data_IF_058601123145
#
_entry.id   IF_058601123145
#
_cell.length_a   1.000
_cell.length_b   1.000
_cell.length_c   1.000
_cell.angle_alpha   90.00
_cell.angle_beta   90.00
_cell.angle_gamma   90.00
#
_symmetry.space_group_name_H-M   'P 1'
#
loop_
_entity.id
_entity.type
_entity.pdbx_description
1 polymer ?
#
# COMPACT_ATOMS: atom_id res chain seq x y z
N UNK A 1 -5.14 17.61 -9.32
CA UNK A 1 -4.77 16.47 -9.20
C UNK A 1 -4.32 16.32 -7.95
N UNK A 2 -4.06 14.99 -7.34
CA UNK A 2 -3.80 14.57 -6.02
C UNK A 2 -2.09 14.02 -6.30
N UNK A 3 -1.50 13.66 -7.96
CA UNK A 3 -0.33 13.12 -8.22
C UNK A 3 -0.39 12.97 -9.88
N UNK A 4 0.64 13.94 -10.06
CA UNK A 4 1.46 13.77 -11.36
C UNK A 4 2.58 13.22 -11.70
N UNK A 5 2.78 12.23 -12.60
CA UNK A 5 4.52 11.72 -12.99
C UNK A 5 4.48 11.98 -14.26
N UNK A 6 5.21 12.81 -14.94
CA UNK A 6 5.87 12.94 -16.36
C UNK A 6 7.61 12.55 -16.51
N UNK A 7 7.66 12.04 -17.67
CA UNK A 7 8.63 11.17 -18.39
C UNK A 7 9.62 10.98 -17.46
N UNK A 8 9.15 10.59 -16.22
CA UNK A 8 9.54 9.46 -15.27
C UNK A 8 10.74 8.56 -15.57
N UNK A 9 12.12 8.82 -15.71
CA UNK A 9 13.64 7.76 -15.65
C UNK A 9 14.08 7.66 -14.19
N UNK A 10 14.06 6.60 -13.96
CA UNK A 10 14.99 6.13 -12.82
C UNK A 10 15.95 5.28 -12.71
N UNK A 11 17.86 5.83 -12.64
CA UNK A 11 18.54 4.41 -12.92
C UNK A 11 19.23 4.69 -11.43
N UNK A 12 19.49 3.08 -11.21
CA UNK A 12 20.59 3.28 -10.02
C UNK A 12 22.20 2.26 -10.55
N UNK A 13 23.70 3.32 -10.14
CA UNK A 13 24.60 2.66 -10.75
C UNK A 13 24.73 2.48 -11.94
N UNK A 14 23.86 3.58 -12.86
CA UNK A 14 23.82 3.13 -14.26
C UNK A 14 23.03 2.62 -15.00
N UNK A 15 21.90 1.81 -14.12
CA UNK A 15 20.96 0.57 -14.68
C UNK A 15 19.95 0.88 -14.77
N UNK A 16 19.24 1.30 -15.67
CA UNK A 16 17.89 2.12 -15.87
C UNK A 16 16.67 0.89 -15.13
N UNK A 17 16.05 1.39 -14.33
CA UNK A 17 14.87 0.84 -13.29
C UNK A 17 13.18 1.43 -13.57
N UNK A 18 13.07 2.51 -14.05
CA UNK A 18 12.21 3.08 -14.41
C UNK A 18 12.55 3.82 -15.94
N UNK A 19 12.13 3.70 -16.87
CA UNK A 19 11.87 4.25 -18.33
C UNK A 19 10.70 5.01 -18.95
N UNK A 20 10.52 6.36 -18.69
CA UNK A 20 9.85 7.31 -19.41
C UNK A 20 8.46 6.92 -18.81
N UNK A 21 8.25 6.82 -17.28
CA UNK A 21 6.90 6.76 -17.29
C UNK A 21 6.13 7.93 -17.03
N UNK A 22 4.73 7.92 -17.25
CA UNK A 22 3.88 8.34 -16.68
C UNK A 22 2.96 8.26 -16.00
N UNK A 23 2.14 8.63 -15.41
CA UNK A 23 1.10 8.54 -14.29
C UNK A 23 0.36 9.19 -13.87
N UNK A 24 -0.69 9.50 -13.38
CA UNK A 24 -1.39 10.64 -13.02
C UNK A 24 -2.75 10.18 -12.10
N UNK A 25 -2.72 10.86 -11.00
CA UNK A 25 -4.11 10.40 -9.86
C UNK A 25 -5.28 11.41 -9.82
N UNK A 26 -6.06 11.11 -9.81
CA UNK A 26 -7.11 12.74 -9.62
C UNK A 26 -7.28 13.04 -8.31
N UNK A 27 -8.07 13.66 -7.88
CA UNK A 27 -8.64 13.76 -6.50
C UNK A 27 -9.22 12.70 -6.12
N UNK A 28 -9.62 11.95 -5.19
CA UNK A 28 -10.49 10.68 -4.46
C UNK A 28 -10.11 9.46 -5.48
N UNK A 29 -9.30 9.58 -6.18
CA UNK A 29 -9.17 8.18 -7.19
C UNK A 29 -8.56 7.31 -6.71
N UNK A 30 -8.57 6.29 -6.48
CA UNK A 30 -8.27 4.78 -6.56
C UNK A 30 -7.04 4.50 -7.71
N UNK A 31 -5.98 4.27 -7.61
CA UNK A 31 -5.61 4.31 -8.95
C UNK A 31 -4.47 2.63 -8.60
N UNK A 32 -4.36 1.88 -9.42
CA UNK A 32 -3.43 0.80 -9.39
C UNK A 32 -2.42 0.94 -10.37
N UNK A 33 -1.11 0.16 -9.35
CA UNK A 33 0.23 0.20 -10.22
C UNK A 33 0.31 -1.06 -10.08
N UNK A 34 0.58 -2.11 -11.31
CA UNK A 34 0.41 -3.43 -11.14
C UNK A 34 1.84 -4.24 -12.07
N UNK A 35 2.39 -5.63 -11.66
CA UNK A 35 3.79 -5.78 -13.04
C UNK A 35 4.21 -6.66 -11.96
N UNK A 36 5.20 -7.23 -12.51
CA UNK A 36 5.75 -8.29 -11.95
C UNK A 36 6.69 -8.07 -11.25
N UNK A 37 7.62 -8.36 -9.98
CA UNK A 37 8.66 -8.78 -8.96
C UNK A 37 9.68 -7.76 -9.73
N UNK A 38 10.30 -6.90 -9.57
CA UNK A 38 11.41 -6.14 -9.84
C UNK A 38 11.06 -5.23 -11.23
N UNK A 39 9.63 -5.16 -11.51
CA UNK A 39 9.85 -3.87 -12.65
C UNK A 39 9.28 -2.55 -12.30
N UNK A 40 10.10 -2.18 -11.23
CA UNK A 40 9.75 -1.15 -10.90
C UNK A 40 9.25 -0.23 -10.16
N UNK A 41 7.79 -0.81 -9.58
CA UNK A 41 6.59 -0.51 -8.17
C UNK A 41 7.18 0.48 -7.59
N UNK A 42 7.81 -0.32 -6.64
CA UNK A 42 8.48 0.50 -5.60
C UNK A 42 9.60 1.78 -5.58
N UNK A 43 9.95 1.60 -7.13
CA UNK A 43 10.64 2.46 -7.09
C UNK A 43 9.91 3.96 -7.20
N UNK A 44 9.05 3.86 -7.73
CA UNK A 44 7.83 4.90 -8.90
C UNK A 44 7.48 5.52 -7.45
N UNK A 45 7.04 4.57 -6.04
CA UNK A 45 6.46 5.16 -4.78
C UNK A 45 7.83 5.58 -4.36
N UNK A 46 8.88 5.24 -4.34
CA UNK A 46 10.20 6.15 -3.78
C UNK A 46 10.66 6.86 -4.23
N UNK A 47 10.03 7.39 -5.22
CA UNK A 47 10.37 8.44 -5.90
C UNK A 47 9.54 9.68 -5.50
N UNK A 48 8.30 9.39 -5.92
CA UNK A 48 7.08 10.14 -5.09
C UNK A 48 7.51 10.26 -4.11
N UNK A 49 8.00 9.79 -2.70
CA UNK A 49 8.14 10.39 -1.27
C UNK A 49 9.58 10.81 -1.15
N UNK A 50 10.47 11.47 -2.68
CA UNK A 50 11.40 12.02 -2.57
C UNK A 50 12.58 10.78 -1.21
N UNK A 51 12.00 9.15 -1.73
CA UNK A 51 12.79 8.26 -0.83
C UNK A 51 13.78 7.32 -1.56
N UNK A 52 14.46 7.85 -2.45
CA UNK A 52 15.28 7.32 -3.41
C UNK A 52 16.95 7.10 -3.27
N UNK A 53 17.75 6.12 -2.84
CA UNK A 53 18.34 5.85 -2.59
C UNK A 53 19.44 7.15 -3.10
N UNK A 54 20.88 7.78 -2.26
CA UNK A 54 21.72 8.42 -3.19
C UNK A 54 22.57 8.05 -4.30
N UNK A 55 22.48 6.59 -4.93
CA UNK A 55 23.06 6.39 -5.79
C UNK A 55 21.94 6.28 -7.25
N UNK A 56 21.22 6.60 -7.12
CA UNK A 56 19.95 6.86 -7.86
C UNK A 56 20.04 8.07 -8.94
N UNK A 57 19.62 8.08 -10.26
CA UNK A 57 19.75 9.14 -10.99
C UNK A 57 18.48 9.51 -11.21
N UNK A 58 17.69 10.60 -11.17
CA UNK A 58 16.19 10.57 -11.73
C UNK A 58 16.21 11.78 -12.65
N UNK A 59 15.28 11.66 -13.94
CA UNK A 59 14.65 12.31 -14.37
C UNK A 59 13.29 12.55 -14.64
N UNK A 60 12.73 13.94 -15.04
CA UNK A 60 11.47 13.89 -15.82
C UNK A 60 11.02 14.60 -14.25
N UNK A 61 9.56 14.34 -14.05
CA UNK A 61 9.08 15.21 -13.11
C UNK A 61 7.25 14.41 -12.17
N UNK A 62 7.86 14.28 -11.13
CA UNK A 62 7.07 14.22 -10.02
C UNK A 62 6.43 15.04 -8.80
N UNK A 63 4.91 15.80 -9.23
CA UNK A 63 4.29 16.58 -8.65
C UNK A 63 3.28 15.92 -7.54
N UNK A 64 3.42 16.57 -6.29
CA UNK A 64 2.52 16.42 -5.56
C UNK A 64 1.49 17.59 -4.99
N UNK A 65 0.19 17.21 -5.05
CA UNK A 65 -0.53 18.51 -4.80
C UNK A 65 -0.02 20.02 -5.06
N UNK A 66 0.50 20.24 -6.26
CA UNK A 66 1.40 21.06 -6.84
C UNK A 66 2.87 21.57 -6.45
N UNK A 67 3.01 20.05 -5.81
CA UNK A 67 4.65 20.75 -5.17
C UNK A 67 5.66 19.34 -5.72
N UNK A 68 6.55 20.12 -6.62
CA UNK A 68 7.71 19.37 -7.61
C UNK A 68 8.54 18.08 -6.70
N UNK A 69 8.77 17.25 -6.77
CA UNK A 69 9.43 16.59 -5.21
C UNK A 69 10.89 15.99 -6.29
N UNK A 70 10.76 15.56 -7.55
CA UNK A 70 12.55 15.55 -8.33
C UNK A 70 13.25 17.04 -8.13
N UNK A 71 14.55 16.82 -7.85
CA UNK A 71 15.26 17.58 -7.75
C UNK A 71 14.96 18.92 -6.23
N UNK A 72 13.95 18.56 -5.40
CA UNK A 72 13.86 19.30 -4.74
C UNK A 72 14.10 18.68 -3.21
N UNK A 73 14.62 19.67 -2.02
CA UNK A 73 15.08 19.81 -0.95
C UNK A 73 14.74 18.91 -0.48
N UNK A 74 15.39 17.74 0.85
CA UNK A 74 14.72 16.99 1.62
C UNK A 74 13.69 17.80 2.42
N UNK A 75 14.37 19.08 3.06
CA UNK A 75 13.29 19.99 3.84
C UNK A 75 12.15 19.83 3.29
N UNK A 76 11.53 20.34 1.75
CA UNK A 76 10.35 20.59 1.58
C UNK A 76 10.22 19.54 1.09
N UNK A 77 10.35 18.17 0.76
CA UNK A 77 9.63 16.96 0.83
C UNK A 77 9.07 16.50 1.90
N UNK A 78 9.89 16.83 3.44
CA UNK A 78 9.64 16.47 4.02
C UNK A 78 8.21 16.80 4.38
N UNK A 79 8.26 18.13 4.70
CA UNK A 79 6.92 18.56 5.05
C UNK A 79 5.49 17.69 4.52
N UNK A 80 5.88 17.95 3.32
CA UNK A 80 4.36 16.53 2.41
C UNK A 80 4.31 15.58 3.34
N UNK A 81 5.75 14.68 3.35
CA UNK A 81 5.16 13.24 4.06
C UNK A 81 4.88 13.10 5.47
N UNK A 82 3.68 12.75 5.09
CA UNK A 82 3.17 12.45 6.79
C UNK A 82 1.88 13.65 6.79
N UNK A 83 1.54 14.38 6.16
CA UNK A 83 0.76 16.01 6.22
C UNK A 83 0.19 15.64 4.59
N UNK A 84 0.30 15.44 3.69
CA UNK A 84 -0.22 15.26 2.17
C UNK A 84 0.21 13.91 2.02
N UNK A 85 0.96 13.32 2.15
CA UNK A 85 0.93 12.03 1.43
C UNK A 85 1.32 10.43 2.52
N UNK A 86 0.56 9.97 2.82
CA UNK A 86 0.84 8.94 3.71
C UNK A 86 1.65 7.36 3.15
N UNK A 87 2.41 6.73 3.50
CA UNK A 87 2.68 5.39 3.15
C UNK A 87 2.66 4.38 3.76
N UNK A 88 1.84 2.89 3.30
CA UNK A 88 1.80 2.01 3.81
C UNK A 88 2.97 1.38 3.41
N UNK A 89 4.03 0.71 3.94
CA UNK A 89 4.68 -0.47 3.51
C UNK A 89 4.84 -2.12 3.27
N UNK A 90 5.42 -2.10 2.09
CA UNK A 90 5.34 -3.90 2.82
C UNK A 90 5.72 -4.54 3.41
N UNK A 91 6.32 -4.22 4.08
CA UNK A 91 6.51 -5.00 5.24
C UNK A 91 6.65 -3.99 6.75
N UNK A 92 5.55 -4.12 7.30
CA UNK A 92 5.32 -3.59 8.28
C UNK A 92 6.37 -3.59 9.57
N UNK A 93 6.88 -4.38 9.63
CA UNK A 93 7.69 -5.38 10.93
C UNK A 93 9.66 -4.60 10.33
N UNK A 94 9.92 -3.88 9.47
CA UNK A 94 10.66 -2.90 9.00
C UNK A 94 10.63 -1.88 8.83
N UNK A 95 9.12 -1.69 8.94
CA UNK A 95 8.79 0.04 8.97
C UNK A 95 8.81 0.43 10.27
N UNK A 96 8.51 -0.51 11.09
CA UNK A 96 7.55 -0.19 12.62
C UNK A 96 9.26 0.01 13.64
N UNK A 97 9.20 1.02 14.19
CA UNK A 97 10.55 0.92 14.97
C UNK A 97 10.42 0.22 16.63
N UNK A 98 11.37 -0.59 16.36
CA UNK A 98 10.95 -1.87 17.41
C UNK A 98 11.26 -1.29 19.01
N UNK A 99 11.60 -0.74 19.32
CA UNK A 99 11.73 0.50 20.33
C UNK A 99 10.76 1.15 20.73
N UNK A 100 9.62 1.82 20.27
CA UNK A 100 8.62 2.53 20.29
C UNK A 100 7.10 1.83 20.41
N UNK A 101 6.34 2.01 21.69
CA UNK A 101 5.27 1.55 21.81
C UNK A 101 3.78 1.92 20.37
N UNK A 102 3.21 1.55 20.46
CA UNK A 102 2.07 1.17 19.27
C UNK A 102 1.29 2.67 19.34
N UNK A 103 1.09 3.35 20.21
CA UNK A 103 1.52 4.98 20.88
C UNK A 103 1.78 6.02 20.23
N UNK A 104 3.16 5.42 20.66
CA UNK A 104 4.23 6.65 20.09
C UNK A 104 4.45 6.45 18.50
N UNK A 105 4.54 5.32 17.78
CA UNK A 105 4.44 5.05 16.91
C UNK A 105 3.61 5.89 15.71
N UNK A 106 2.14 5.62 16.01
CA UNK A 106 0.90 6.30 15.61
C UNK A 106 0.95 7.47 15.77
N UNK A 107 1.59 8.10 16.76
CA UNK A 107 1.34 9.48 16.91
C UNK A 107 2.88 10.44 16.71
N UNK A 108 3.56 9.43 16.31
CA UNK A 108 5.01 10.45 15.40
C UNK A 108 4.55 11.50 14.74
N UNK A 109 3.58 11.37 13.54
CA UNK A 109 3.56 12.32 12.31
C UNK A 109 2.38 13.15 12.68
N UNK A 110 1.97 13.08 14.12
CA UNK A 110 1.48 14.40 14.67
C UNK A 110 2.19 14.78 15.11
N UNK A 111 3.15 14.75 15.72
CA UNK A 111 4.45 15.04 17.08
C UNK A 111 5.12 16.34 16.10
N UNK A 112 5.50 15.81 14.62
CA UNK A 112 6.41 16.36 13.78
C UNK A 112 5.26 17.53 12.70
N UNK A 113 4.22 17.02 12.95
CA UNK A 113 3.21 18.17 11.53
C UNK A 113 2.88 19.02 12.41
N UNK A 114 2.38 18.59 13.40
CA UNK A 114 1.26 19.44 14.00
C UNK A 114 1.48 20.01 15.53
N UNK A 115 0.95 21.16 15.81
CA UNK A 115 1.14 22.14 17.30
C UNK A 115 -0.14 21.71 18.05
N UNK A 116 -0.09 19.99 18.53
CA UNK A 116 -1.25 19.47 19.27
C UNK A 116 -0.81 19.08 20.89
N UNK A 117 -1.60 19.15 21.70
CA UNK A 117 -1.42 19.37 22.94
C UNK A 117 -1.30 17.50 23.20
N UNK A 118 -0.62 17.16 24.24
CA UNK A 118 -0.75 15.78 24.76
C UNK A 118 -2.46 15.13 24.47
N UNK A 119 -3.38 15.29 24.84
CA UNK A 119 -4.69 15.11 24.65
C UNK A 119 -5.33 15.18 23.69
N UNK A 120 -5.39 15.91 22.50
CA UNK A 120 -5.59 15.78 21.25
C UNK A 120 -4.68 15.12 20.63
N UNK A 121 -3.33 14.97 21.07
CA UNK A 121 -2.97 13.58 19.90
C UNK A 121 -3.15 12.36 20.71
N UNK A 122 -3.35 12.22 21.83
CA UNK A 122 -3.73 10.75 22.21
C UNK A 122 -5.25 10.59 21.70
N UNK A 123 -6.04 11.19 21.80
CA UNK A 123 -7.63 11.30 20.71
C UNK A 123 -7.71 10.75 19.79
N UNK A 124 -6.26 11.33 19.06
CA UNK A 124 -6.29 11.26 17.77
C UNK A 124 -5.68 9.53 17.62
N UNK A 125 -5.07 9.23 17.88
CA UNK A 125 -3.88 8.17 18.03
C UNK A 125 -5.66 6.88 18.27
N UNK A 126 -5.97 6.94 19.45
CA UNK A 126 -6.92 6.14 19.92
C UNK A 126 -8.48 6.14 18.90
N UNK A 127 -8.66 7.32 18.35
CA UNK A 127 -9.08 7.14 17.30
C UNK A 127 -9.27 6.31 15.49
N UNK A 128 -7.90 6.71 15.31
CA UNK A 128 -7.57 5.83 14.13
C UNK A 128 -7.29 4.63 14.36
N UNK A 129 -6.67 4.26 14.99
CA UNK A 129 -6.69 2.97 15.70
C UNK A 129 -7.81 1.90 16.24
N UNK A 130 -9.08 2.48 16.68
CA UNK A 130 -10.29 1.94 16.63
C UNK A 130 -11.07 1.81 15.50
N UNK A 131 -10.45 2.86 14.08
CA UNK A 131 -11.05 3.14 12.51
C UNK A 131 -10.32 1.42 12.33
N UNK A 132 -9.25 1.29 12.67
CA UNK A 132 -8.18 -0.21 12.00
C UNK A 132 -8.45 -1.14 12.57
N UNK A 133 -9.86 -1.21 13.57
CA UNK A 133 -9.92 -2.13 14.45
C UNK A 133 -9.00 -2.94 15.58
N UNK A 134 -7.93 -1.88 15.82
CA UNK A 134 -7.67 -2.07 17.52
C UNK A 134 -7.86 -1.95 18.46
N UNK A 135 -8.14 -2.08 19.54
CA UNK A 135 -8.63 -1.55 21.09
C UNK A 135 -7.52 -0.32 21.97
N UNK A 136 -7.58 -0.62 22.58
CA UNK A 136 -7.30 0.70 23.61
C UNK A 136 -5.63 -0.27 24.25
N UNK A 137 -5.77 -1.90 24.62
CA UNK A 137 -5.18 -2.76 25.12
C UNK A 137 -3.84 -3.03 23.65
N UNK A 138 -3.61 -2.04 22.63
CA UNK A 138 -2.60 -2.24 22.28
C UNK A 138 -1.67 -0.97 22.22
N UNK A 139 -1.96 -0.16 22.76
CA UNK A 139 -1.28 1.25 23.17
C UNK A 139 -0.14 1.15 23.37
N UNK A 140 0.08 0.52 24.82
CA UNK A 140 1.13 0.26 25.46
C UNK A 140 2.20 -1.04 24.67
N UNK A 141 1.79 -1.47 23.45
CA UNK A 141 2.49 -2.63 22.84
C UNK A 141 3.38 -2.08 22.44
N UNK A 142 4.63 -2.97 21.95
CA UNK A 142 5.59 -3.17 20.89
C UNK A 142 5.33 -3.89 20.19
N UNK A 143 6.26 -3.61 18.91
CA UNK A 143 5.81 -4.41 17.49
C UNK A 143 5.92 -5.90 17.46
N UNK A 144 6.32 -6.35 18.21
CA UNK A 144 7.20 -7.65 18.68
C UNK A 144 5.80 -8.62 19.67
N UNK A 145 5.03 -7.69 20.18
CA UNK A 145 4.18 -8.24 20.88
C UNK A 145 2.71 -8.52 20.30
N UNK A 146 2.82 -7.63 19.28
CA UNK A 146 1.54 -7.67 18.03
C UNK A 146 1.64 -8.75 17.06
N UNK A 147 0.71 -9.30 16.77
CA UNK A 147 0.49 -10.29 15.36
C UNK A 147 0.75 -9.70 14.25
N UNK A 148 1.38 -10.33 13.14
CA UNK A 148 1.60 -9.72 11.55
C UNK A 148 0.36 -8.93 11.52
N UNK A 149 -0.89 -9.52 11.44
CA UNK A 149 -2.25 -8.32 10.88
C UNK A 149 -2.66 -7.04 12.25
N UNK A 150 -1.68 -7.44 13.16
CA UNK A 150 -1.81 -6.30 14.26
C UNK A 150 -0.98 -5.51 14.22
N UNK A 151 0.52 -5.77 13.37
CA UNK A 151 1.45 -5.07 12.76
C UNK A 151 1.37 -3.75 11.47
N UNK A 152 0.47 -4.42 10.67
CA UNK A 152 -0.12 -4.11 9.30
C UNK A 152 -1.15 -2.80 9.36
N UNK A 153 -1.72 -3.18 10.31
CA UNK A 153 -2.95 -2.02 10.86
C UNK A 153 -2.63 -1.11 11.73
N UNK A 154 -1.60 -1.03 12.27
CA UNK A 154 -0.53 -0.40 12.92
C UNK A 154 0.24 1.04 12.23
N UNK A 155 0.81 -0.41 11.12
CA UNK A 155 1.44 0.62 9.61
C UNK A 155 0.32 1.48 8.84
N UNK A 156 -0.78 0.68 8.56
CA UNK A 156 -2.20 1.83 8.37
C UNK A 156 -2.49 3.10 9.09
N UNK A 157 -2.41 2.66 10.50
CA UNK A 157 -3.19 3.96 11.21
C UNK A 157 -2.29 5.09 11.13
N UNK A 158 -0.39 4.38 11.28
CA UNK A 158 0.48 5.52 11.23
C UNK A 158 0.38 5.94 9.86
N UNK A 159 -0.04 5.94 8.99
CA UNK A 159 -0.21 6.36 7.80
C UNK A 159 -1.25 7.59 6.96
N UNK A 160 -2.54 6.93 8.34
CA UNK A 160 -4.00 7.53 8.47
C UNK A 160 -4.24 8.80 9.12
N UNK A 161 -2.95 8.68 9.92
CA UNK A 161 -3.34 9.37 11.27
C UNK A 161 -3.63 11.26 11.44
N UNK A 162 -2.78 11.47 10.26
CA UNK A 162 -2.61 12.69 9.46
C UNK A 162 -3.85 13.17 9.16
N UNK A 163 -4.76 12.25 9.02
CA UNK A 163 -5.62 12.53 7.54
C UNK A 163 -5.32 13.45 6.27
N UNK A 164 -4.08 12.24 5.24
CA UNK A 164 -3.16 12.68 4.58
C UNK A 164 -3.97 12.36 2.88
N UNK A 165 -4.16 13.85 2.13
CA UNK A 165 -4.84 13.52 0.77
C UNK A 165 -4.51 12.46 -0.44
N UNK A 166 -3.16 12.20 -0.15
CA UNK A 166 -2.88 10.95 -0.73
C UNK A 166 -2.19 9.94 0.02
N UNK A 167 -2.64 8.49 -0.30
CA UNK A 167 -2.47 7.27 -0.08
C UNK A 167 -1.31 6.56 -0.65
N UNK A 168 0.30 5.88 -0.32
CA UNK A 168 0.67 5.26 -1.25
C UNK A 168 0.56 4.21 -0.59
N UNK A 169 0.42 2.46 -0.74
CA UNK A 169 0.09 1.54 -0.47
C UNK A 169 1.01 0.07 -1.36
N UNK A 170 2.21 0.61 -0.79
CA UNK A 170 3.17 -0.42 -1.15
C UNK A 170 3.13 -1.65 -1.36
N UNK A 171 2.71 -3.17 -1.75
CA UNK A 171 2.39 -4.11 -1.63
C UNK A 171 1.40 -4.30 -0.03
N UNK A 172 0.36 -4.25 0.53
CA UNK A 172 0.32 -3.78 2.15
C UNK A 172 -0.01 -5.08 2.37
N UNK A 173 -0.30 -6.38 1.22
CA UNK A 173 -0.97 -7.66 1.61
C UNK A 173 0.04 -8.85 1.35
N UNK A 174 0.93 -8.39 1.42
CA UNK A 174 2.19 -9.67 0.36
C UNK A 174 2.46 -10.53 1.69
N UNK A 175 2.65 -10.34 3.22
CA UNK A 175 3.12 -11.21 3.80
C UNK A 175 1.87 -11.90 5.06
N UNK A 176 0.88 -11.53 4.02
CA UNK A 176 -0.94 -11.86 4.71
C UNK A 176 -1.30 -13.13 4.50
N UNK A 177 -2.06 -13.78 5.25
CA UNK A 177 -3.17 -14.99 4.90
C UNK A 177 -4.22 -14.24 3.48
N UNK A 178 -4.98 -15.22 2.67
CA UNK A 178 -6.18 -14.72 1.94
C UNK A 178 -6.89 -13.98 2.62
N UNK A 179 -7.66 -14.81 4.08
CA UNK A 179 -8.14 -13.88 4.90
C UNK A 179 -7.72 -12.42 4.73
N UNK A 180 -6.96 -12.33 5.72
CA UNK A 180 -6.52 -11.51 6.39
C UNK A 180 -5.91 -10.43 5.11
N UNK A 181 -5.63 -10.56 3.88
CA UNK A 181 -5.18 -9.97 3.05
C UNK A 181 -6.71 -9.31 2.26
N UNK A 182 -7.73 -9.78 2.32
CA UNK A 182 -9.26 -9.60 2.10
C UNK A 182 -9.65 -8.55 2.73
N UNK A 183 -9.30 -8.69 4.03
CA UNK A 183 -9.56 -7.83 5.48
C UNK A 183 -9.15 -6.64 5.50
N UNK A 184 -7.67 -6.45 5.33
CA UNK A 184 -6.85 -5.15 4.78
C UNK A 184 -6.92 -4.14 4.32
N UNK A 185 -7.77 -4.69 2.71
CA UNK A 185 -7.67 -4.45 1.29
C UNK A 185 -9.07 -3.61 1.98
N UNK A 186 -10.06 -4.18 2.06
CA UNK A 186 -11.06 -3.92 2.63
C UNK A 186 -11.70 -2.53 2.88
N UNK A 187 -10.36 -2.49 4.67
CA UNK A 187 -10.76 -1.91 5.38
C UNK A 187 -9.38 -0.33 5.23
N UNK A 188 -8.43 -0.21 4.02
CA UNK A 188 -7.92 0.32 3.60
C UNK A 188 -9.16 1.44 2.13
N UNK A 189 -9.29 0.26 1.35
CA UNK A 189 -10.28 1.14 1.00
C UNK A 189 -11.40 1.98 1.47
N UNK A 190 -11.92 1.53 2.54
CA UNK A 190 -13.07 2.32 3.20
C UNK A 190 -12.84 3.14 3.78
N UNK A 191 -11.57 3.35 4.57
CA UNK A 191 -10.58 4.46 4.91
C UNK A 191 -10.30 5.61 4.24
N UNK A 192 -9.82 5.02 2.86
CA UNK A 192 -9.91 6.03 1.81
C UNK A 192 -11.01 6.69 1.35
N UNK A 193 -11.88 5.78 1.02
CA UNK A 193 -13.11 6.44 0.33
C UNK A 193 -14.25 7.17 1.65
N UNK A 194 -14.10 7.20 3.12
CA UNK A 194 -14.45 7.94 4.16
C UNK A 194 -13.52 9.11 4.64
N UNK A 195 -12.64 9.06 4.14
CA UNK A 195 -11.57 10.39 4.20
C UNK A 195 -11.59 11.12 2.72
N UNK A 196 -11.98 10.66 1.93
CA UNK A 196 -11.87 11.39 0.71
C UNK A 196 -10.04 11.71 0.33
N UNK A 197 -9.58 11.05 0.30
CA UNK A 197 -8.29 10.87 -0.11
C UNK A 197 -8.07 9.78 -1.45
N UNK A 198 -7.40 10.24 -2.15
CA UNK A 198 -6.36 9.21 -3.22
C UNK A 198 -5.54 8.37 -2.71
N UNK A 199 -5.64 6.89 -3.43
CA UNK A 199 -4.84 6.29 -3.43
C UNK A 199 -4.01 5.95 -4.29
N UNK A 200 -2.89 5.22 -4.21
CA UNK A 200 -1.75 4.95 -5.30
C UNK A 200 -1.60 3.37 -4.43
N UNK A 201 -2.21 2.24 -5.33
CA UNK A 201 -2.13 1.24 -4.42
C UNK A 201 -1.18 0.20 -5.28
N UNK A 202 -0.46 -0.17 -4.77
CA UNK A 202 0.97 -1.18 -5.60
C UNK A 202 0.51 -2.55 -5.11
N UNK A 203 0.52 -3.88 -6.61
CA UNK A 203 0.67 -5.13 -6.27
C UNK A 203 1.30 -5.96 -7.30
N UNK A 204 1.36 -6.91 -6.88
CA UNK A 204 1.81 -8.28 -8.34
C UNK A 204 0.76 -9.26 -8.09
N UNK A 205 -0.30 -9.07 -7.84
CA UNK A 205 -1.83 -9.64 -7.29
C UNK A 205 -3.09 -8.79 -8.31
N UNK A 206 -3.18 -9.25 -9.60
CA UNK A 206 -4.58 -8.74 -9.92
C UNK A 206 -5.69 -8.69 -9.29
N UNK A 207 -6.21 -9.82 -8.32
CA UNK A 207 -7.43 -10.10 -8.35
C UNK A 207 -7.42 -8.91 -6.52
N UNK A 208 -6.77 -8.80 -6.07
CA UNK A 208 -6.17 -7.51 -4.75
C UNK A 208 -6.89 -6.27 -5.74
N UNK A 209 -6.19 -6.39 -6.91
CA UNK A 209 -6.25 -4.75 -7.45
C UNK A 209 -7.77 -4.43 -8.03
N UNK A 210 -8.52 -5.45 -8.29
CA UNK A 210 -9.62 -4.97 -9.03
C UNK A 210 -10.52 -4.69 -7.24
N UNK A 211 -10.10 -5.08 -6.36
CA UNK A 211 -11.41 -4.69 -5.49
C UNK A 211 -10.59 -3.51 -4.37
N UNK A 212 -9.23 -2.91 -4.97
CA UNK A 212 -9.00 -1.70 -4.52
C UNK A 212 -9.22 -0.33 -5.33
N UNK A 213 -9.07 -0.69 -6.42
CA UNK A 213 -8.94 0.40 -7.74
C UNK A 213 -9.74 0.03 -8.73
N UNK A 214 -9.71 1.48 -9.51
CA UNK A 214 -11.16 2.01 -10.19
C UNK A 214 -10.48 1.73 -11.52
N UNK A 215 -8.90 2.27 -11.81
CA UNK A 215 -8.21 1.97 -12.64
C UNK A 215 -6.90 1.84 -12.29
N UNK A 216 -6.31 1.32 -13.49
CA UNK A 216 -4.90 0.99 -12.64
C UNK A 216 -3.54 0.98 -14.42
N UNK A 217 -2.46 1.01 -14.11
CA UNK A 217 -1.40 0.98 -14.71
C UNK A 217 -0.52 -0.09 -15.07
N UNK A 218 -0.23 -1.00 -15.90
CA UNK A 218 0.31 -1.83 -16.27
C UNK A 218 1.58 -1.63 -15.78
N UNK A 219 2.98 -2.34 -15.46
CA UNK A 219 4.47 -1.77 -15.56
C UNK A 219 5.20 -2.88 -15.68
N UNK A 220 5.80 -3.21 -16.69
CA UNK A 220 6.54 -3.86 -17.16
C UNK A 220 8.24 -3.64 -17.73
N UNK A 221 9.03 -4.09 -17.12
CA UNK A 221 10.50 -3.31 -17.16
C UNK A 221 10.89 -2.29 -17.38
N UNK A 222 10.23 -1.98 -16.51
CA UNK A 222 10.31 0.15 -16.18
C UNK A 222 9.80 0.28 -16.90
N UNK A 223 8.78 0.38 -17.74
CA UNK A 223 7.92 0.81 -18.82
C UNK A 223 6.09 0.78 -18.44
N UNK A 224 5.25 1.98 -18.59
CA UNK A 224 3.75 1.37 -18.65
C UNK A 224 3.60 0.97 -19.82
N UNK A 225 3.08 -0.40 -20.08
CA UNK A 225 2.76 -1.12 -21.01
C UNK A 225 0.81 -1.08 -21.29
N UNK A 226 0.07 -0.82 -20.41
CA UNK A 226 -1.46 -0.54 -20.77
C UNK A 226 -1.92 0.39 -19.52
N UNK A 227 -2.89 0.44 -19.42
CA UNK A 227 -3.64 1.95 -18.10
C UNK A 227 -5.22 2.05 -18.70
N UNK A 228 -5.68 1.71 -18.15
CA UNK A 228 -7.45 1.94 -18.57
C UNK A 228 -8.24 1.23 -16.90
N UNK A 229 -9.10 1.53 -17.21
CA UNK A 229 -10.49 0.69 -16.22
C UNK A 229 -9.98 -0.18 -15.87
N UNK A 230 -9.39 -0.82 -14.23
CA UNK A 230 -9.10 -1.92 -13.59
C UNK A 230 -9.87 -2.89 -14.39
N UNK A 231 -11.45 -2.94 -13.99
CA UNK A 231 -12.34 -4.31 -14.69
C UNK A 231 -12.15 -4.96 -16.21
N UNK A 232 -12.21 -3.75 -16.82
CA UNK A 232 -11.84 -3.75 -18.62
C UNK A 232 -10.64 -4.14 -18.65
N UNK A 233 -9.46 -4.08 -18.44
CA UNK A 233 -8.08 -4.94 -18.25
C UNK A 233 -7.73 -6.16 -17.63
N UNK A 234 -8.61 -6.21 -16.50
CA UNK A 234 -8.93 -7.72 -16.43
C UNK A 234 -9.64 -8.56 -17.40
N UNK A 235 -10.80 -8.14 -18.15
CA UNK A 235 -11.54 -9.10 -19.15
C UNK A 235 -11.21 -8.97 -19.99
N UNK A 236 -10.17 -7.42 -20.61
CA UNK A 236 -10.03 -7.99 -21.74
C UNK A 236 -8.48 -6.95 -21.96
N UNK A 237 -7.50 -7.13 -21.21
CA UNK A 237 -5.84 -7.00 -21.71
C UNK A 237 -5.65 -6.75 -23.19
N UNK A 238 -5.32 -6.35 -23.44
CA UNK A 238 -4.52 -5.67 -24.51
C UNK A 238 -3.38 -6.20 -24.87
N UNK A 239 -2.37 -5.74 -23.84
CA UNK A 239 -0.92 -6.00 -24.25
C UNK A 239 -0.35 -7.84 -23.97
N UNK A 240 0.32 -8.28 -24.20
CA UNK A 240 1.68 -9.16 -23.89
C UNK A 240 1.36 -9.37 -21.91
N UNK A 241 1.90 -7.99 -21.78
CA UNK A 241 1.88 -7.93 -20.35
C UNK A 241 0.74 -8.04 -19.67
N UNK A 242 -0.54 -7.38 -19.86
CA UNK A 242 -2.00 -7.37 -19.15
C UNK A 242 -2.40 -8.87 -19.32
N UNK A 243 -1.73 -9.54 -21.07
CA UNK A 243 -2.48 -11.40 -21.05
C UNK A 243 -1.70 -12.10 -19.77
N UNK A 244 -0.24 -12.10 -19.48
CA UNK A 244 0.70 -12.58 -18.34
C UNK A 244 0.11 -12.13 -17.16
N UNK A 245 -0.31 -10.97 -16.88
CA UNK A 245 -0.69 -10.93 -15.58
C UNK A 245 -1.99 -11.78 -15.28
N UNK A 246 -2.85 -11.31 -15.86
CA UNK A 246 -4.95 -11.61 -16.25
C UNK A 246 -4.35 -12.85 -15.84
N UNK A 247 -3.34 -14.10 -16.76
CA UNK A 247 -3.29 -14.99 -16.84
C UNK A 247 -2.72 -16.18 -15.30
N UNK A 248 -1.93 -15.22 -14.58
CA UNK A 248 -1.26 -15.41 -13.54
C UNK A 248 -2.50 -15.29 -12.08
N UNK A 249 -3.43 -14.27 -12.41
CA UNK A 249 -4.06 -14.14 -11.77
C UNK A 249 -5.51 -15.01 -11.67
N UNK A 250 -5.49 -15.68 -12.51
CA UNK A 250 -6.83 -16.48 -13.12
C UNK A 250 -6.10 -17.70 -12.51
N UNK A 251 -5.05 -18.58 -12.68
CA UNK A 251 -4.08 -19.47 -11.99
C UNK A 251 -4.04 -19.93 -10.44
N UNK A 252 -3.65 -18.31 -9.95
CA UNK A 252 -4.10 -18.65 -8.75
C UNK A 252 -5.47 -18.70 -7.45
N UNK A 253 -6.30 -18.04 -8.51
CA UNK A 253 -7.64 -18.24 -8.37
C UNK A 253 -8.23 -19.51 -8.06
N UNK A 254 -7.86 -20.26 -9.29
CA UNK A 254 -8.13 -21.69 -9.27
C UNK A 254 -7.89 -22.84 -8.58
N UNK A 255 -6.74 -22.42 -8.07
CA UNK A 255 -6.13 -23.30 -6.79
C UNK A 255 -6.71 -22.58 -5.58
N UNK A 256 -6.98 -21.53 -5.35
CA UNK A 256 -6.98 -20.77 -4.00
C UNK A 256 -9.08 -21.33 -3.61
N UNK A 257 -9.66 -21.87 -4.66
CA UNK A 257 -10.87 -22.90 -4.59
C UNK A 257 -10.72 -24.30 -4.59
N UNK A 258 -9.43 -24.85 -5.12
CA UNK A 258 -9.28 -26.49 -4.79
C UNK A 258 -8.90 -26.45 -2.95
N UNK A 259 -8.48 -25.44 -2.42
CA UNK A 259 -8.13 -25.91 -0.85
C UNK A 259 -9.16 -25.48 -0.19
N UNK A 260 -9.99 -24.59 -0.82
CA UNK A 260 -11.37 -24.23 0.49
C UNK A 260 -12.21 -25.96 0.39
N UNK A 261 -11.97 -26.15 -1.15
CA UNK A 261 -13.06 -28.12 -1.15
C UNK A 261 -12.45 -28.88 -0.30
N UNK A 262 -10.96 -29.06 -0.48
CA UNK A 262 -10.06 -30.38 0.33
C UNK A 262 -10.49 -30.42 1.80
N UNK A 263 -10.48 -28.29 2.80
CA UNK A 263 -10.62 -28.37 3.95
C UNK A 263 -12.02 -28.88 4.61
N UNK A 264 -13.24 -28.87 3.11
CA UNK A 264 -14.73 -29.21 4.11
C UNK A 264 -14.57 -30.43 3.99
N UNK A 265 -14.00 -31.80 3.32
CA UNK A 265 -13.94 -32.89 3.10
C UNK A 265 -13.26 -34.10 4.25
N UNK A 266 -12.18 -33.05 4.57
CA UNK A 266 -11.73 -33.64 6.25
C UNK A 266 -12.31 -33.60 7.32
N UNK A 267 -13.29 -34.12 7.50
CA UNK A 267 -14.03 -34.55 8.81
C UNK A 267 -15.27 -34.60 9.38
N UNK A 268 -15.76 -35.69 8.79
CA UNK A 268 -16.82 -36.59 10.03
C UNK A 268 -16.47 -37.95 10.06
N UNK A 269 -15.79 -38.50 11.18
CA UNK A 269 -15.76 -39.61 11.59
C UNK A 269 -14.13 -39.99 12.29
N UNK A 270 -14.75 -38.80 13.52
CA UNK A 270 -13.77 -39.28 14.98
C UNK A 270 -14.05 -38.74 16.54
N UNK A 271 -15.43 -38.78 16.36
CA UNK A 271 -16.40 -38.60 17.96
C UNK A 271 -17.27 -40.45 18.06
N UNK A 272 -16.41 -41.05 18.42
CA UNK A 272 -17.48 -42.35 19.00
C UNK A 272 -15.99 -43.54 19.48
N UNK A 273 -15.70 -43.32 20.56
CA UNK A 273 -15.16 -44.55 21.13
C UNK A 273 -14.48 -43.89 22.64
N UNK A 274 -14.60 -43.86 23.56
CA UNK A 274 -14.38 -43.98 24.57
C UNK A 274 -15.20 -43.67 25.98
N UNK A 275 -16.04 -44.54 26.27
CA UNK A 275 -16.70 -45.15 27.68
C UNK A 275 -16.71 -46.58 27.85
N UNK A 276 -15.72 -46.40 28.57
CA UNK A 276 -15.85 -47.93 29.39
C UNK A 276 -14.68 -48.03 30.48
#
# INVERSE_FOLDING_TARGET
MSAVIRHLNIAINGKPIVDDVDLDIADGERVGLVGSSGSGKSMIARAMMGLLPATAQVTGSVELGGTQIVGASDAAVADLRGRYVGMVFQNPSAALNPVMTVAQQVGLPLYLHYDLSLAERSERVTAVLAKVGLGEDVLAKYPHELSGGQRQRVGIATALVTSPRLIIADEPTTALDSITQRQIVDLLTSLVDESGASMLFITHDFAVLNRATTRCYVLENGRIEESGDTTALLDHPHTDAGHRLVQSARALSLHAGQDAGRESVRNPAQKEVDHD
#
